data_IF_053903485711
#
_entry.id   IF_053903485711
#
_cell.length_a   1.000
_cell.length_b   1.000
_cell.length_c   1.000
_cell.angle_alpha   90.00
_cell.angle_beta   90.00
_cell.angle_gamma   90.00
#
_symmetry.space_group_name_H-M   'P 1'
#
loop_
_entity.id
_entity.type
_entity.pdbx_description
1 polymer ?
#
# COMPACT_ATOMS: atom_id res chain seq x y z
N UNK A 1 11.74 -10.04 -6.24
CA UNK A 1 10.69 -10.52 -4.78
C UNK A 1 9.57 -11.60 -5.86
N UNK A 2 10.11 -12.67 -5.34
CA UNK A 2 9.33 -14.21 -5.80
C UNK A 2 7.98 -14.56 -5.01
N UNK A 3 7.71 -13.93 -4.00
CA UNK A 3 6.53 -14.06 -3.24
C UNK A 3 5.48 -12.70 -3.05
N UNK A 4 4.18 -12.63 -2.79
CA UNK A 4 3.41 -11.85 -2.53
C UNK A 4 3.73 -11.07 -1.33
N UNK A 5 3.75 -9.60 -1.92
CA UNK A 5 4.07 -8.53 -0.73
C UNK A 5 2.09 -7.84 -0.54
N UNK A 6 1.98 -8.14 0.18
CA UNK A 6 0.53 -7.40 0.90
C UNK A 6 0.90 -6.06 1.74
N UNK A 7 -0.32 -5.06 2.03
CA UNK A 7 -0.71 -4.28 3.12
C UNK A 7 -0.77 -5.12 4.03
N UNK A 8 -0.94 -4.28 5.34
CA UNK A 8 -2.28 -4.89 5.98
C UNK A 8 -3.88 -4.82 5.43
N UNK A 9 -4.64 -5.54 6.16
CA UNK A 9 -5.93 -5.44 5.17
C UNK A 9 -6.99 -3.67 5.48
N UNK A 10 -6.87 -2.88 4.69
CA UNK A 10 -7.57 -1.80 4.58
C UNK A 10 -7.11 -0.78 6.02
N UNK A 11 -7.76 0.55 5.69
CA UNK A 11 -7.53 1.45 6.76
C UNK A 11 -7.81 1.06 7.90
N UNK A 12 -8.34 0.30 8.65
CA UNK A 12 -8.84 -0.10 9.80
C UNK A 12 -7.38 -0.66 10.69
N UNK A 13 -7.14 -2.02 9.64
CA UNK A 13 -5.74 -2.39 9.73
C UNK A 13 -4.43 -1.37 10.10
N UNK A 14 -4.40 -0.66 9.43
CA UNK A 14 -3.41 0.32 9.32
C UNK A 14 -2.51 0.60 10.62
N UNK A 15 -1.52 0.56 10.87
CA UNK A 15 -0.72 0.64 12.31
C UNK A 15 -0.64 2.22 12.79
N UNK A 16 -1.13 2.55 13.29
CA UNK A 16 -1.32 4.45 13.78
C UNK A 16 0.05 4.80 13.79
N UNK A 17 1.46 4.13 14.12
CA UNK A 17 2.50 5.34 13.91
C UNK A 17 3.01 5.47 12.37
N UNK A 18 1.91 4.83 11.60
CA UNK A 18 2.38 4.56 10.00
C UNK A 18 1.37 5.56 9.39
N UNK A 19 2.00 6.30 8.80
CA UNK A 19 0.63 7.29 7.39
C UNK A 19 0.07 6.48 6.60
N UNK A 20 -1.36 6.73 6.83
CA UNK A 20 -2.33 5.97 5.57
C UNK A 20 -2.27 6.09 4.59
N UNK A 21 -1.08 6.87 4.00
CA UNK A 21 -1.12 7.43 2.79
C UNK A 21 0.00 7.18 1.87
N UNK A 22 1.18 6.26 3.18
CA UNK A 22 2.27 5.55 2.64
C UNK A 22 2.13 4.07 2.78
N UNK A 23 1.85 3.35 1.69
CA UNK A 23 1.74 2.04 1.44
C UNK A 23 3.26 1.50 1.08
N UNK A 24 3.69 1.77 0.17
CA UNK A 24 4.79 1.28 -0.34
C UNK A 24 5.93 2.36 -0.58
N UNK A 25 6.95 2.59 -0.13
CA UNK A 25 7.76 4.19 -0.12
C UNK A 25 9.14 3.91 -0.89
N UNK A 26 9.05 4.14 -1.37
CA UNK A 26 10.99 4.14 -2.03
C UNK A 26 11.66 5.18 -1.88
N UNK A 27 12.36 6.22 -0.83
CA UNK A 27 12.81 7.13 -0.78
C UNK A 27 14.33 7.48 -0.75
N UNK A 28 14.84 8.46 -1.68
CA UNK A 28 16.10 8.93 -1.40
C UNK A 28 17.16 7.84 -2.23
N UNK A 29 16.70 6.54 -2.93
CA UNK A 29 17.69 5.90 -3.60
C UNK A 29 18.22 6.54 -4.85
N UNK A 30 19.54 5.82 -4.98
CA UNK A 30 20.80 6.22 -6.00
C UNK A 30 20.79 4.22 -6.88
N UNK A 31 20.71 4.33 -8.09
CA UNK A 31 20.83 3.37 -8.67
C UNK A 31 20.02 1.89 -8.23
N UNK A 32 18.61 1.90 -8.10
CA UNK A 32 17.87 0.96 -7.42
C UNK A 32 16.98 0.17 -8.15
N UNK A 33 16.95 -1.22 -8.11
CA UNK A 33 16.36 -1.90 -9.45
C UNK A 33 15.56 -2.72 -8.33
N UNK A 34 14.24 -2.96 -8.90
CA UNK A 34 13.30 -4.07 -8.54
C UNK A 34 12.39 -4.92 -9.24
N UNK A 35 13.83 -6.69 -9.15
CA UNK A 35 13.12 -7.56 -10.13
C UNK A 35 12.40 -8.89 -9.23
N UNK A 36 12.46 -9.21 -9.87
CA UNK A 36 11.49 -11.00 -9.56
C UNK A 36 10.07 -11.73 -10.65
N UNK A 37 9.58 -12.42 -10.01
CA UNK A 37 8.46 -13.09 -11.25
C UNK A 37 7.40 -13.07 -9.84
N UNK A 38 7.54 -12.67 -8.74
CA UNK A 38 6.11 -12.12 -6.94
C UNK A 38 5.68 -11.02 -7.92
N UNK A 39 4.43 -10.98 -6.69
CA UNK A 39 3.23 -10.14 -6.90
C UNK A 39 3.19 -9.08 -6.03
N UNK A 40 2.75 -8.00 -6.12
CA UNK A 40 2.21 -6.68 -5.28
C UNK A 40 0.85 -6.84 -5.41
N UNK A 41 0.36 -7.09 -4.56
CA UNK A 41 -0.89 -7.00 -4.47
C UNK A 41 -1.49 -5.94 -2.90
N UNK A 42 -2.03 -4.84 -3.57
CA UNK A 42 -2.48 -3.65 -2.78
C UNK A 42 -3.50 -3.55 -1.86
N UNK A 43 -4.46 -4.81 -2.25
CA UNK A 43 -5.55 -5.52 -1.25
C UNK A 43 -6.15 -3.50 -1.44
N UNK A 44 -6.60 -2.97 -2.36
CA UNK A 44 -7.54 -1.67 -2.42
C UNK A 44 -9.05 -1.57 -1.86
N UNK A 45 -9.76 -3.28 -1.99
CA UNK A 45 -10.83 -2.82 -2.01
C UNK A 45 -11.69 -2.22 -0.93
N UNK A 46 -11.10 -2.47 0.14
CA UNK A 46 -11.38 -1.92 1.08
C UNK A 46 -11.03 -0.03 1.40
N UNK A 47 -9.98 -0.16 0.59
CA UNK A 47 -9.65 1.52 0.65
C UNK A 47 -10.72 2.26 -0.40
N UNK A 48 -10.88 1.82 -1.50
CA UNK A 48 -12.14 2.07 -2.72
C UNK A 48 -13.71 2.09 -2.25
N UNK A 49 -14.02 1.49 -1.02
CA UNK A 49 -15.04 1.14 -0.80
C UNK A 49 -15.39 2.54 0.78
N UNK A 50 -14.02 3.03 1.06
CA UNK A 50 -14.65 4.13 2.42
C UNK A 50 -15.53 5.02 1.67
N UNK A 51 -16.43 5.93 2.44
CA UNK A 51 -17.09 6.43 1.89
C UNK A 51 -16.69 7.73 1.43
N UNK A 52 -16.78 7.97 0.45
CA UNK A 52 -16.12 9.74 -0.31
C UNK A 52 -16.91 10.42 0.44
N UNK A 53 -16.04 11.51 1.15
CA UNK A 53 -17.13 12.79 1.90
C UNK A 53 -18.47 13.04 0.34
N UNK A 54 -19.27 13.23 1.73
CA UNK A 54 -20.34 14.26 0.66
C UNK A 54 -19.74 15.57 0.07
N UNK A 55 -19.99 15.63 -1.29
CA UNK A 55 -20.11 16.51 -2.16
C UNK A 55 -20.85 17.34 -1.29
N UNK A 56 -20.19 18.02 -0.81
CA UNK A 56 -20.83 19.80 -0.32
C UNK A 56 -21.20 20.82 -1.29
#
# INVERSE_FOLDING_TARGET
IDGIMTPPDGPDSWPEKSSKRQWLVFYRLHDMTLQGQGTIDGRGQKWWELPCKPHR
#
